data_IF_707227596668
#
_entry.id   IF_707227596668
#
_cell.length_a   1.000
_cell.length_b   1.000
_cell.length_c   1.000
_cell.angle_alpha   90.00
_cell.angle_beta   90.00
_cell.angle_gamma   90.00
#
_symmetry.space_group_name_H-M   'P 1'
#
loop_
_entity.id
_entity.type
_entity.pdbx_description
1 polymer ?
#
# COMPACT_ATOMS: atom_id res chain seq x y z
N UNK A 1 1.49 8.50 14.31
CA UNK A 1 2.54 8.06 12.98
C UNK A 1 2.95 6.56 13.33
N UNK A 2 2.92 5.64 12.22
CA UNK A 2 3.73 4.54 12.64
C UNK A 2 5.09 4.75 12.07
N UNK A 3 5.96 4.98 12.87
CA UNK A 3 7.31 5.03 12.42
C UNK A 3 7.97 4.13 11.56
N UNK A 4 8.75 3.63 10.56
CA UNK A 4 9.15 3.10 9.70
C UNK A 4 10.26 2.06 11.25
N UNK A 5 9.58 0.83 10.50
CA UNK A 5 10.41 -0.22 11.47
C UNK A 5 12.13 -0.37 11.03
N UNK A 6 12.63 0.05 12.39
CA UNK A 6 13.98 -0.39 12.35
C UNK A 6 14.53 -1.33 11.96
N UNK A 7 15.34 -1.68 11.57
CA UNK A 7 16.35 -2.77 11.93
C UNK A 7 16.65 -3.06 13.09
N UNK A 8 16.62 -4.19 13.90
CA UNK A 8 17.52 -4.73 15.19
C UNK A 8 17.91 -5.99 14.64
N UNK A 9 19.66 -5.55 14.95
CA UNK A 9 20.18 -6.89 14.30
C UNK A 9 20.56 -7.22 13.31
N UNK A 10 20.28 -6.67 12.38
CA UNK A 10 19.69 -6.74 11.09
C UNK A 10 18.35 -7.66 10.49
N UNK A 11 17.63 -7.58 11.38
CA UNK A 11 16.12 -8.22 11.07
C UNK A 11 15.17 -7.02 11.63
N UNK A 12 14.07 -7.08 10.36
CA UNK A 12 12.59 -6.57 10.67
C UNK A 12 12.08 -7.33 11.55
N UNK A 13 11.10 -6.67 12.45
CA UNK A 13 9.51 -7.36 13.09
C UNK A 13 8.52 -7.14 12.49
N UNK A 14 8.00 -8.65 12.73
CA UNK A 14 6.72 -9.17 12.25
C UNK A 14 6.06 -8.61 12.65
N UNK A 15 5.19 -7.53 12.34
CA UNK A 15 4.10 -7.00 12.64
C UNK A 15 3.44 -6.19 11.45
N UNK A 16 1.84 -5.99 12.07
CA UNK A 16 0.83 -5.24 11.37
C UNK A 16 1.11 -3.93 11.31
N UNK A 17 1.45 -3.48 10.48
CA UNK A 17 1.84 -1.47 10.44
C UNK A 17 0.24 -0.98 10.16
N UNK A 18 -0.30 -0.22 11.02
CA UNK A 18 -1.77 0.43 11.02
C UNK A 18 -1.11 1.85 10.32
N UNK A 19 -1.16 2.49 8.82
CA UNK A 19 -1.11 4.13 8.60
C UNK A 19 -1.94 5.21 9.60
N UNK A 20 -1.26 6.65 9.30
CA UNK A 20 -1.01 7.16 10.01
C UNK A 20 -2.17 8.42 8.96
N UNK A 21 -3.30 8.26 9.07
CA UNK A 21 -4.56 8.88 8.71
C UNK A 21 -4.46 10.60 8.21
N UNK A 22 -3.60 11.27 9.10
CA UNK A 22 -3.75 12.54 8.72
C UNK A 22 -2.45 12.86 7.73
N UNK A 23 -1.29 12.00 7.76
CA UNK A 23 -0.13 11.85 6.78
C UNK A 23 -0.23 11.54 5.48
N UNK A 24 -0.85 10.45 5.67
CA UNK A 24 -2.10 9.91 4.40
C UNK A 24 -2.62 10.60 3.24
N UNK A 25 -3.63 11.58 4.31
CA UNK A 25 -4.01 13.12 3.81
C UNK A 25 -2.91 14.03 3.14
N UNK A 26 -1.93 14.16 3.60
CA UNK A 26 -1.29 15.25 3.05
C UNK A 26 -0.15 14.81 2.25
N UNK A 27 0.15 13.49 1.92
CA UNK A 27 0.72 13.06 0.60
C UNK A 27 -0.06 12.44 0.30
N UNK A 28 -1.23 12.49 -0.09
CA UNK A 28 -2.46 11.97 -1.56
C UNK A 28 -2.11 12.79 -2.45
N UNK A 29 -1.89 11.76 -3.42
CA UNK A 29 -1.68 12.16 -4.92
C UNK A 29 -2.79 12.93 -5.47
N UNK A 30 -2.54 13.71 -6.38
CA UNK A 30 -3.75 14.20 -6.88
C UNK A 30 -4.79 13.13 -7.88
N UNK A 31 -6.15 13.71 -7.92
CA UNK A 31 -7.05 13.20 -7.98
C UNK A 31 -7.19 11.85 -9.28
N UNK A 32 -6.38 12.50 -10.58
CA UNK A 32 -6.39 11.86 -11.78
C UNK A 32 -4.99 10.91 -11.44
N UNK A 33 -4.35 10.71 -10.60
CA UNK A 33 -3.00 10.08 -10.33
C UNK A 33 -3.39 8.65 -9.70
N UNK A 34 -4.44 9.43 -8.73
CA UNK A 34 -5.00 8.28 -8.33
C UNK A 34 -5.63 7.10 -8.66
N UNK A 35 -7.08 7.81 -9.49
CA UNK A 35 -7.82 7.16 -10.18
C UNK A 35 -6.59 6.01 -11.16
N UNK A 36 -5.87 7.01 -12.03
CA UNK A 36 -5.08 6.14 -13.18
C UNK A 36 -4.68 4.43 -12.04
N UNK A 37 -4.12 5.00 -10.96
CA UNK A 37 -3.11 3.34 -9.90
C UNK A 37 -4.35 2.73 -9.25
N UNK A 38 -6.00 3.07 -9.19
CA UNK A 38 -6.69 2.07 -9.33
C UNK A 38 -7.38 1.68 -10.40
N UNK A 39 -7.36 1.99 -11.65
CA UNK A 39 -7.69 1.42 -12.69
C UNK A 39 -6.63 0.37 -13.46
N UNK A 40 -5.28 0.31 -13.25
CA UNK A 40 -4.20 -0.52 -13.30
C UNK A 40 -4.46 -1.82 -12.41
N UNK A 41 -4.70 -1.14 -10.69
CA UNK A 41 -4.64 -2.54 -10.33
C UNK A 41 -5.77 -3.45 -10.22
N UNK A 42 -7.12 -3.10 -10.73
CA UNK A 42 -8.33 -4.02 -11.01
C UNK A 42 -7.64 -4.37 -12.32
N UNK A 43 -7.05 -3.83 -13.01
CA UNK A 43 -6.92 -5.25 -14.78
C UNK A 43 -6.16 -5.44 -14.24
N UNK A 44 -4.69 -5.19 -13.17
CA UNK A 44 -3.93 -6.49 -12.65
C UNK A 44 -4.60 -7.67 -12.11
N UNK A 45 -5.80 -7.07 -11.47
CA UNK A 45 -6.63 -8.20 -10.45
C UNK A 45 -7.77 -9.22 -11.32
N UNK A 46 -7.75 -9.04 -12.59
CA UNK A 46 -8.74 -9.07 -13.25
C UNK A 46 -7.98 -10.60 -13.89
N UNK A 47 -6.42 -10.43 -14.04
CA UNK A 47 -5.52 -11.70 -14.33
C UNK A 47 -5.46 -12.92 -13.42
N UNK A 48 -5.81 -12.29 -11.87
CA UNK A 48 -5.00 -13.27 -11.14
C UNK A 48 -6.37 -14.20 -10.81
N UNK A 49 -7.46 -13.80 -11.13
CA UNK A 49 -8.99 -14.44 -10.72
C UNK A 49 -8.88 -15.57 -11.73
N UNK A 50 -8.84 -15.98 -12.81
CA UNK A 50 -8.77 -17.32 -13.36
C UNK A 50 -7.85 -18.04 -12.70
N UNK A 51 -7.02 -17.57 -12.15
CA UNK A 51 -5.73 -18.43 -11.72
C UNK A 51 -6.26 -19.11 -10.03
N UNK A 52 -7.08 -18.59 -9.45
CA UNK A 52 -7.89 -18.65 -7.95
C UNK A 52 -8.80 -19.70 -8.58
N UNK A 53 -8.56 -21.06 -9.08
CA UNK A 53 -9.40 -22.35 -9.40
C UNK A 53 -8.71 -23.69 -8.64
#
# INVERSE_FOLDING_TARGET
MAEPAAPVDGFLAVARTTPDPARLQALGAPPQRRQWWIDRVKACYSLLVPSFG
#
